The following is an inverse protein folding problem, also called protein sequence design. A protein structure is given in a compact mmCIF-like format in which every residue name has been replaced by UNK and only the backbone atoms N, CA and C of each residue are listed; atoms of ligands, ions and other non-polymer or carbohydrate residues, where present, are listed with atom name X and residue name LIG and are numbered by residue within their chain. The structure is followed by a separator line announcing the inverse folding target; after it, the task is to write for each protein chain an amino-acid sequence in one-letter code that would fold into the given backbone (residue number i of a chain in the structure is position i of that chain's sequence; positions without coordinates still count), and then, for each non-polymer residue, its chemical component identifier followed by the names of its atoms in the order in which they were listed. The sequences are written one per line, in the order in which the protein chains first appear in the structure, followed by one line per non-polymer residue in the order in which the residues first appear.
data_IF_038199366558
#
_entry.id   IF_038199366558
#
_cell.length_a   1.000
_cell.length_b   1.000
_cell.length_c   1.000
_cell.angle_alpha   90.00
_cell.angle_beta   90.00
_cell.angle_gamma   90.00
#
_symmetry.space_group_name_H-M   'P 1'
#
loop_
_entity.id
_entity.type
_entity.pdbx_description
1 polymer ?
#
# COMPACT_ATOMS: atom_id res chain seq x y z
N UNK A 1 -52.17 69.68 10.21
CA UNK A 1 -50.81 69.49 10.73
C UNK A 1 -50.11 68.14 10.34
N UNK A 2 -49.72 67.72 9.17
CA UNK A 2 -49.32 66.70 9.30
C UNK A 2 -47.54 66.69 9.28
N UNK A 3 -47.13 66.54 10.44
CA UNK A 3 -45.43 65.80 10.51
C UNK A 3 -45.28 64.68 9.32
N UNK A 4 -43.87 65.77 8.38
CA UNK A 4 -43.53 64.86 8.03
C UNK A 4 -42.17 63.95 8.85
N UNK A 5 -42.41 62.76 8.70
CA UNK A 5 -41.10 61.78 9.30
C UNK A 5 -40.10 61.59 8.18
N UNK A 6 -38.83 62.36 8.88
CA UNK A 6 -37.69 62.31 7.98
C UNK A 6 -37.24 60.83 8.15
N UNK A 7 -37.21 60.25 6.82
CA UNK A 7 -36.70 58.71 7.10
C UNK A 7 -34.77 59.27 6.70
N UNK A 8 -33.92 58.86 7.57
CA UNK A 8 -32.78 58.88 7.06
C UNK A 8 -32.46 58.00 6.10
N UNK A 9 -31.48 58.49 5.05
CA UNK A 9 -31.15 58.27 3.95
C UNK A 9 -29.93 57.32 4.33
N UNK A 10 -29.86 56.49 3.57
CA UNK A 10 -28.90 55.58 4.19
C UNK A 10 -27.33 55.76 3.64
N UNK A 11 -26.87 55.99 4.31
CA UNK A 11 -24.85 56.37 4.55
C UNK A 11 -24.44 55.54 3.00
N UNK A 12 -24.42 56.54 1.95
CA UNK A 12 -23.68 56.03 0.69
C UNK A 12 -22.03 55.67 1.32
N UNK A 13 -21.89 54.27 0.89
CA UNK A 13 -20.54 54.04 1.28
C UNK A 13 -19.05 55.18 0.49
N UNK A 14 -18.77 55.62 1.06
CA UNK A 14 -17.92 56.64 0.10
C UNK A 14 -16.48 55.78 0.34
N UNK A 15 -16.78 55.22 -0.77
CA UNK A 15 -15.41 54.70 -1.44
C UNK A 15 -14.28 55.38 -1.06
N UNK A 16 -13.11 55.60 -0.51
CA UNK A 16 -12.65 55.98 0.19
C UNK A 16 -11.34 55.88 -1.56
N UNK A 17 -11.42 56.95 -1.94
CA UNK A 17 -9.92 56.85 -3.09
C UNK A 17 -8.30 56.28 -2.08
N UNK A 18 -7.88 55.40 -2.81
CA UNK A 18 -6.63 54.88 -1.83
C UNK A 18 -5.28 56.11 -2.06
N UNK A 19 -5.15 56.10 -0.87
CA UNK A 19 -3.82 57.59 -1.06
C UNK A 19 -2.77 56.71 -1.21
N UNK A 20 -1.65 57.12 -1.87
CA UNK A 20 -0.46 57.17 -1.70
C UNK A 20 0.64 56.15 -1.13
N UNK A 21 0.21 56.07 0.36
CA UNK A 21 0.23 55.41 1.55
C UNK A 21 -0.26 54.31 1.38
N UNK A 22 -1.22 53.87 1.09
CA UNK A 22 -2.14 52.88 0.94
C UNK A 22 -1.48 52.09 0.03
N UNK A 23 -1.46 52.59 -1.35
CA UNK A 23 -0.36 51.56 -2.61
C UNK A 23 0.67 51.56 -2.18
N UNK A 24 1.72 52.25 -1.44
CA UNK A 24 2.92 51.86 -1.17
C UNK A 24 2.91 50.27 0.10
N UNK A 25 1.78 50.63 1.09
CA UNK A 25 1.42 49.57 2.12
C UNK A 25 1.18 48.08 1.37
N UNK A 26 -0.03 48.26 0.24
CA UNK A 26 -0.08 46.94 -0.22
C UNK A 26 0.86 46.99 -1.35
N UNK A 27 1.74 47.30 -1.93
CA UNK A 27 2.98 47.13 -2.56
C UNK A 27 3.83 46.71 -1.60
N UNK A 28 4.38 47.23 -1.20
CA UNK A 28 4.65 46.22 0.65
C UNK A 28 4.34 44.65 0.61
N UNK A 29 3.17 44.78 0.99
CA UNK A 29 2.60 43.51 1.75
C UNK A 29 2.96 42.46 0.55
N UNK A 30 2.39 42.59 -0.60
CA UNK A 30 2.68 42.03 -1.63
C UNK A 30 4.30 41.50 -1.91
N UNK A 31 5.32 42.68 -2.24
CA UNK A 31 6.52 41.96 -2.51
C UNK A 31 6.75 40.78 -0.91
N UNK A 32 6.67 41.32 -0.03
CA UNK A 32 6.57 40.76 1.45
C UNK A 32 6.06 39.39 1.83
N UNK A 33 4.98 38.88 1.26
CA UNK A 33 4.23 38.03 0.50
C UNK A 33 4.18 37.18 -0.40
N UNK A 34 5.16 37.45 -1.66
CA UNK A 34 6.16 36.79 -2.36
C UNK A 34 7.25 35.75 -1.78
N UNK A 35 7.86 37.18 -1.21
CA UNK A 35 9.02 36.60 -0.44
C UNK A 35 8.68 35.97 0.33
N UNK A 36 8.16 35.90 1.40
CA UNK A 36 7.70 34.38 2.05
C UNK A 36 7.29 33.29 1.52
N UNK A 37 6.48 33.69 0.38
CA UNK A 37 5.69 32.16 -0.15
C UNK A 37 7.21 31.91 -0.80
N UNK A 38 8.13 32.38 -1.35
CA UNK A 38 9.64 31.56 -2.29
C UNK A 38 9.95 31.06 -0.97
N UNK A 39 10.37 31.93 -0.12
CA UNK A 39 11.27 31.04 1.22
C UNK A 39 10.81 29.80 1.78
N UNK A 40 9.00 29.80 1.71
CA UNK A 40 8.81 28.63 2.08
C UNK A 40 8.58 27.52 1.71
N UNK A 41 8.42 27.66 -0.14
CA UNK A 41 8.35 26.97 -1.35
C UNK A 41 9.61 26.04 -1.20
N UNK A 42 11.03 26.14 -0.83
CA UNK A 42 11.88 25.09 -0.79
C UNK A 42 11.68 23.92 0.21
N UNK A 43 11.49 24.63 1.21
CA UNK A 43 10.93 23.95 3.08
C UNK A 43 9.94 22.72 1.80
N UNK A 44 8.81 22.88 1.68
CA UNK A 44 7.14 22.19 1.29
C UNK A 44 8.32 21.37 0.49
N UNK A 45 8.87 21.67 -0.53
CA UNK A 45 9.60 21.15 -1.39
C UNK A 45 10.74 19.55 -1.05
N UNK A 46 10.90 20.09 -0.38
CA UNK A 46 12.10 19.58 0.57
C UNK A 46 11.19 17.89 1.22
N UNK A 47 9.79 18.08 1.44
CA UNK A 47 9.60 17.21 2.45
C UNK A 47 9.02 15.88 0.73
N UNK A 48 8.74 16.21 -0.36
CA UNK A 48 9.06 15.49 -1.83
C UNK A 48 9.61 14.17 -1.43
N UNK A 49 9.31 12.82 -2.01
CA UNK A 49 10.21 11.83 -1.92
C UNK A 49 11.32 12.06 -3.25
N UNK A 50 12.64 11.77 -2.64
CA UNK A 50 13.45 12.04 -3.22
C UNK A 50 13.95 11.02 -5.20
N UNK A 51 14.71 11.58 -5.70
CA UNK A 51 14.51 10.54 -7.15
C UNK A 51 14.86 9.00 -6.37
N UNK A 52 16.27 8.67 -5.62
CA UNK A 52 16.31 7.56 -4.99
C UNK A 52 15.47 6.72 -4.58
N UNK A 53 14.43 7.64 -3.49
CA UNK A 53 12.71 6.56 -3.00
C UNK A 53 12.21 6.33 -4.11
N UNK A 54 12.03 7.37 -5.39
CA UNK A 54 10.95 6.64 -6.06
C UNK A 54 11.67 6.08 -7.25
N UNK A 55 12.88 5.84 -7.32
CA UNK A 55 13.67 4.37 -8.04
C UNK A 55 13.22 3.10 -7.38
N UNK A 56 13.26 3.29 -6.00
CA UNK A 56 12.74 1.56 -5.24
C UNK A 56 11.12 1.57 -5.29
N UNK A 57 10.36 2.74 -5.78
CA UNK A 57 9.03 2.22 -5.76
C UNK A 57 8.89 0.85 -6.54
N UNK A 58 9.80 0.47 -7.72
CA UNK A 58 9.07 -0.88 -8.16
C UNK A 58 10.04 -1.52 -8.38
N UNK A 59 9.68 -2.92 -7.93
CA UNK A 59 11.03 -3.99 -8.64
C UNK A 59 10.18 -4.85 -9.33
N UNK A 60 11.51 -5.05 -10.40
CA UNK A 60 11.29 -5.79 -12.00
C UNK A 60 11.72 -7.26 -11.71
N UNK A 61 11.04 -8.58 -11.74
CA UNK A 61 11.33 -9.99 -10.82
C UNK A 61 11.80 -10.99 -12.52
N UNK A 62 12.55 -11.65 -12.83
CA UNK A 62 12.16 -12.45 -13.58
C UNK A 62 11.89 -13.65 -13.06
N UNK A 63 11.07 -14.22 -13.45
CA UNK A 63 10.59 -15.41 -12.89
C UNK A 63 10.91 -16.87 -13.89
N UNK A 64 11.70 -16.43 -15.08
CA UNK A 64 12.15 -17.82 -15.85
C UNK A 64 13.03 -18.77 -15.33
N UNK A 65 14.10 -18.51 -14.02
CA UNK A 65 14.77 -19.45 -13.64
C UNK A 65 13.93 -20.33 -12.37
N UNK A 66 12.15 -20.22 -12.14
CA UNK A 66 11.83 -20.35 -11.02
C UNK A 66 10.57 -21.37 -11.39
N UNK A 67 11.20 -22.72 -11.27
CA UNK A 67 10.76 -23.85 -11.39
C UNK A 67 9.27 -24.14 -10.59
N UNK A 68 8.57 -24.92 -11.17
CA UNK A 68 7.58 -25.26 -10.18
C UNK A 68 7.87 -26.22 -9.00
N UNK A 69 7.50 -25.58 -7.51
CA UNK A 69 7.92 -26.05 -6.31
C UNK A 69 9.16 -24.84 -6.22
N UNK A 70 9.86 -24.13 -6.56
CA UNK A 70 10.56 -23.46 -5.85
C UNK A 70 9.49 -22.27 -5.77
N UNK A 71 10.47 -21.20 -5.03
CA UNK A 71 10.34 -20.34 -4.69
C UNK A 71 11.48 -18.94 -4.50
N UNK A 72 11.33 -17.68 -4.85
CA UNK A 72 12.28 -16.54 -4.88
C UNK A 72 12.12 -15.28 -3.75
N UNK A 73 12.90 -15.17 -3.47
CA UNK A 73 12.63 -13.74 -2.43
C UNK A 73 13.52 -12.64 -2.73
N UNK A 74 12.46 -11.60 -3.24
CA UNK A 74 13.08 -10.00 -3.80
C UNK A 74 12.97 -8.88 -2.26
N UNK A 75 13.67 -8.19 -2.04
CA UNK A 75 13.33 -6.76 -1.34
C UNK A 75 12.34 -5.95 -2.55
N UNK A 76 11.87 -5.40 -1.79
CA UNK A 76 10.74 -4.12 -2.31
C UNK A 76 10.43 -3.40 -1.10
N UNK A 77 10.97 -2.05 -1.39
CA UNK A 77 10.55 -1.29 -0.15
C UNK A 77 10.95 -1.36 1.24
N UNK A 78 12.61 -2.24 1.63
CA UNK A 78 12.76 -3.01 2.86
C UNK A 78 11.64 -4.44 3.27
N UNK A 79 10.91 -4.32 2.60
CA UNK A 79 10.62 -5.65 2.73
C UNK A 79 10.49 -7.04 2.26
N UNK A 80 10.73 -8.10 2.38
CA UNK A 80 10.99 -9.74 1.90
C UNK A 80 9.34 -9.46 0.98
N UNK A 81 9.57 -10.12 -0.11
CA UNK A 81 8.52 -10.09 -1.14
C UNK A 81 8.44 -11.52 -1.52
N UNK A 82 8.11 -12.97 -1.22
CA UNK A 82 7.60 -14.03 -1.25
C UNK A 82 7.32 -14.10 -2.74
N UNK A 83 7.95 -15.10 -3.70
CA UNK A 83 7.42 -15.53 -4.81
C UNK A 83 7.41 -16.62 -5.09
N UNK A 84 6.52 -17.28 -4.83
CA UNK A 84 6.31 -18.79 -5.45
C UNK A 84 5.46 -19.66 -6.50
N UNK A 85 6.31 -20.33 -7.08
CA UNK A 85 5.61 -21.07 -8.43
C UNK A 85 5.12 -22.33 -7.49
N UNK A 86 3.86 -22.50 -7.33
CA UNK A 86 3.05 -23.54 -6.37
C UNK A 86 3.48 -24.45 -7.55
N UNK A 87 2.82 -26.19 -6.61
CA UNK A 87 2.49 -27.16 -7.40
C UNK A 87 1.22 -27.76 -7.62
N UNK A 88 0.21 -28.30 -7.77
CA UNK A 88 -1.17 -28.81 -8.23
C UNK A 88 -0.87 -29.31 -7.09
N UNK A 89 -0.51 -29.56 -5.96
CA UNK A 89 -0.91 -29.87 -4.74
C UNK A 89 -1.08 -29.00 -4.07
N UNK A 90 -0.22 -27.75 -3.65
CA UNK A 90 -0.71 -26.60 -2.90
C UNK A 90 -1.72 -25.82 -3.57
N UNK A 91 -1.79 -25.95 -4.72
CA UNK A 91 -2.98 -25.37 -5.45
C UNK A 91 -4.25 -25.86 -4.65
N UNK A 92 -4.54 -27.25 -4.84
CA UNK A 92 -5.56 -27.82 -4.65
C UNK A 92 -5.72 -28.31 -3.16
N UNK A 93 -4.53 -28.07 -2.25
CA UNK A 93 -4.94 -27.91 -0.84
C UNK A 93 -5.46 -26.57 -0.61
N UNK A 94 -5.13 -25.43 -1.11
CA UNK A 94 -5.70 -24.10 -0.97
C UNK A 94 -6.71 -23.72 -1.77
N UNK A 95 -7.40 -24.20 -2.59
CA UNK A 95 -8.95 -24.49 -3.07
C UNK A 95 -10.15 -25.06 -1.67
N UNK A 96 -9.57 -26.36 -1.20
CA UNK A 96 -10.42 -27.08 -0.28
C UNK A 96 -10.23 -26.36 0.75
N UNK A 97 -9.68 -24.95 1.48
CA UNK A 97 -10.34 -24.30 2.73
C UNK A 97 -11.26 -23.33 2.47
N UNK A 98 -11.98 -23.52 3.65
CA UNK A 98 -13.26 -22.99 3.56
C UNK A 98 -13.18 -21.82 4.25
N UNK A 99 -13.59 -20.50 4.06
CA UNK A 99 -13.31 -19.73 4.74
C UNK A 99 -13.75 -19.37 5.98
N UNK A 100 -14.72 -20.03 6.74
CA UNK A 100 -15.33 -20.50 7.49
C UNK A 100 -14.14 -20.63 8.67
N UNK A 101 -13.01 -21.46 8.30
CA UNK A 101 -11.99 -22.29 8.64
C UNK A 101 -10.42 -21.07 8.91
N UNK A 102 -10.61 -19.93 8.20
CA UNK A 102 -10.29 -18.74 8.15
C UNK A 102 -9.92 -18.09 9.83
N UNK A 103 -9.00 -17.60 10.19
CA UNK A 103 -8.59 -16.49 11.14
C UNK A 103 -9.13 -15.47 10.44
N UNK A 104 -8.71 -15.23 9.52
CA UNK A 104 -8.61 -13.58 8.49
C UNK A 104 -9.41 -13.90 7.29
N UNK A 105 -10.92 -13.75 7.04
CA UNK A 105 -11.55 -13.90 6.33
C UNK A 105 -11.15 -13.40 4.92
N UNK A 106 -10.61 -11.88 4.72
CA UNK A 106 -9.89 -11.31 3.85
C UNK A 106 -8.89 -11.59 3.13
N UNK A 107 -8.64 -11.29 1.45
CA UNK A 107 -7.97 -11.49 1.14
C UNK A 107 -6.33 -11.09 1.50
N UNK A 108 -6.43 -9.76 1.92
CA UNK A 108 -5.77 -8.51 1.90
C UNK A 108 -4.89 -8.44 0.78
N UNK A 109 -5.34 -8.34 -0.13
CA UNK A 109 -4.75 -8.27 -1.67
C UNK A 109 -5.05 -6.90 -2.11
N UNK A 110 -3.56 -5.45 -2.66
CA UNK A 110 -3.70 -4.50 -3.05
C UNK A 110 -4.03 -4.30 -4.10
N UNK A 111 -4.21 -5.85 -5.24
CA UNK A 111 -4.77 -5.26 -6.65
C UNK A 111 -6.35 -6.12 -6.93
N UNK A 112 -7.04 -6.05 -5.44
CA UNK A 112 -7.88 -5.98 -5.46
C UNK A 112 -9.08 -4.93 -5.11
N UNK A 113 -10.57 -5.29 -4.48
CA UNK A 113 -11.34 -4.04 -3.85
C UNK A 113 -11.15 -5.15 -2.60
N UNK A 114 -11.50 -4.06 -1.58
CA UNK A 114 -11.04 -4.12 0.10
C UNK A 114 -12.30 -4.71 0.28
N UNK A 115 -12.32 -5.86 1.50
CA UNK A 115 -13.09 -6.67 1.55
C UNK A 115 -13.58 -7.96 0.54
N UNK A 116 -12.80 -8.37 -0.65
CA UNK A 116 -12.52 -9.05 -0.62
C UNK A 116 -12.27 -10.32 -0.10
N UNK A 117 -13.19 -11.36 -0.37
CA UNK A 117 -12.95 -12.70 0.49
C UNK A 117 -11.44 -13.37 0.35
N UNK A 118 -10.57 -14.21 1.26
CA UNK A 118 -9.42 -14.71 0.94
C UNK A 118 -9.79 -16.67 0.39
N UNK A 119 -10.57 -16.86 -0.86
CA UNK A 119 -10.03 -17.58 -1.42
C UNK A 119 -9.00 -17.95 -2.01
N UNK A 120 -8.85 -19.12 -2.47
CA UNK A 120 -7.45 -19.11 -2.95
C UNK A 120 -6.85 -18.37 -4.48
N UNK A 121 -7.91 -18.61 -5.19
CA UNK A 121 -7.94 -17.48 -6.60
C UNK A 121 -7.88 -16.05 -6.32
N UNK A 122 -8.32 -15.45 -4.91
CA UNK A 122 -8.10 -14.41 -4.53
C UNK A 122 -7.12 -13.95 -4.00
N UNK A 123 -6.33 -15.33 -3.68
CA UNK A 123 -5.05 -14.80 -2.87
C UNK A 123 -4.00 -15.04 -4.13
N UNK A 124 -4.06 -15.75 -5.17
CA UNK A 124 -2.92 -15.82 -6.59
C UNK A 124 -2.91 -14.88 -7.07
N UNK A 125 -2.37 -14.78 -8.03
CA UNK A 125 -2.28 -14.21 -9.02
C UNK A 125 -3.34 -14.79 -10.14
N UNK A 126 -4.41 -13.19 -10.10
CA UNK A 126 -5.39 -13.29 -11.15
C UNK A 126 -6.12 -14.49 -12.44
N UNK A 127 -4.67 -14.35 -12.75
CA UNK A 127 -4.46 -14.99 -14.48
C UNK A 127 -3.16 -15.75 -14.65
N UNK A 128 -2.93 -16.32 -13.52
CA UNK A 128 -1.46 -17.25 -13.57
C UNK A 128 -1.29 -17.74 -12.11
N UNK A 129 -2.43 -18.56 -12.11
CA UNK A 129 -2.76 -19.26 -10.73
C UNK A 129 -1.65 -20.07 -9.63
N UNK A 130 -0.56 -20.42 -10.48
CA UNK A 130 0.27 -21.21 -9.74
C UNK A 130 1.24 -20.50 -8.98
N UNK A 131 1.11 -18.92 -9.60
CA UNK A 131 2.02 -17.80 -8.91
C UNK A 131 1.47 -17.15 -7.57
N UNK A 132 2.10 -17.28 -6.61
CA UNK A 132 1.51 -16.30 -5.22
C UNK A 132 2.78 -15.36 -5.13
N UNK A 133 2.64 -14.50 -5.06
CA UNK A 133 3.42 -12.88 -4.70
C UNK A 133 2.68 -12.51 -2.98
N UNK A 134 3.34 -12.59 -2.56
CA UNK A 134 3.24 -11.92 -1.10
C UNK A 134 4.21 -10.96 -0.27
N UNK A 135 3.80 -10.14 0.70
CA UNK A 135 5.00 -9.54 1.95
C UNK A 135 5.11 -10.94 2.82
N UNK A 136 6.69 -11.54 2.49
CA UNK A 136 7.13 -12.14 3.60
C UNK A 136 7.28 -11.61 4.93
N UNK A 137 6.16 -11.31 5.55
CA UNK A 137 6.26 -10.70 7.03
C UNK A 137 5.11 -11.27 7.76
N UNK A 138 5.52 -11.85 9.30
CA UNK A 138 4.39 -11.95 9.77
C UNK A 138 3.29 -10.89 10.14
N UNK A 139 2.35 -11.00 10.52
CA UNK A 139 1.48 -9.79 10.78
C UNK A 139 0.95 -9.48 11.89
N UNK A 140 1.68 -10.41 13.10
CA UNK A 140 1.73 -10.36 14.48
C UNK A 140 2.55 -9.55 14.84
N UNK A 141 4.35 -9.37 14.85
CA UNK A 141 4.67 -8.92 15.22
C UNK A 141 6.29 -8.92 14.41
N UNK A 142 5.74 -8.33 12.93
CA UNK A 142 7.08 -8.27 11.98
C UNK A 142 8.03 -9.48 11.48
N UNK A 143 8.01 -10.32 12.19
CA UNK A 143 9.17 -11.94 11.76
C UNK A 143 9.14 -12.31 10.76
N UNK A 144 10.01 -12.75 9.89
CA UNK A 144 10.23 -13.41 8.51
C UNK A 144 9.35 -14.93 8.66
N UNK A 145 8.18 -15.62 8.33
CA UNK A 145 8.00 -16.67 8.35
C UNK A 145 8.87 -17.62 7.65
N UNK A 146 9.51 -19.18 8.22
CA UNK A 146 10.20 -19.82 7.19
C UNK A 146 9.12 -20.81 6.50
N UNK A 147 9.33 -21.40 5.01
CA UNK A 147 9.14 -22.27 4.10
C UNK A 147 9.63 -21.93 2.68
N UNK A 148 10.25 -20.63 2.40
CA UNK A 148 10.85 -20.28 1.43
C UNK A 148 11.58 -21.48 0.47
N UNK A 149 12.73 -21.58 1.69
CA UNK A 149 13.86 -22.39 1.24
C UNK A 149 13.51 -23.83 1.07
N UNK A 150 13.98 -24.95 0.28
CA UNK A 150 13.77 -26.08 0.16
C UNK A 150 14.29 -26.48 1.52
N UNK A 151 13.29 -27.71 2.14
CA UNK A 151 13.38 -28.15 3.36
C UNK A 151 13.35 -27.38 4.92
N UNK A 152 12.78 -26.51 4.41
CA UNK A 152 12.34 -25.16 6.08
C UNK A 152 11.08 -26.16 6.19
N UNK A 153 10.71 -26.22 7.41
CA UNK A 153 9.46 -26.05 8.20
C UNK A 153 8.32 -24.95 7.65
N UNK A 154 7.43 -25.66 7.08
CA UNK A 154 6.11 -25.08 6.78
C UNK A 154 5.18 -24.96 7.72
N UNK A 155 5.05 -25.66 8.73
CA UNK A 155 3.91 -25.69 9.45
C UNK A 155 2.92 -27.02 8.90
N UNK A 156 2.23 -27.38 9.62
CA UNK A 156 1.43 -28.22 9.80
C UNK A 156 0.00 -27.68 8.22
N UNK A 157 0.66 -27.33 7.85
CA UNK A 157 -0.78 -26.47 6.79
C UNK A 157 0.29 -25.91 5.54
N UNK A 158 1.18 -26.41 5.38
CA UNK A 158 2.09 -26.46 4.25
C UNK A 158 2.38 -25.50 3.48
N UNK A 159 2.00 -24.41 4.04
CA UNK A 159 2.68 -22.92 3.56
C UNK A 159 4.04 -21.98 4.07
N UNK A 160 3.90 -21.04 5.45
CA UNK A 160 4.76 -20.89 6.35
C UNK A 160 4.34 -21.24 7.47
N UNK A 161 5.70 -20.96 8.55
CA UNK A 161 6.02 -21.34 9.87
C UNK A 161 6.71 -20.08 10.37
N UNK A 162 6.11 -18.84 11.22
CA UNK A 162 6.90 -18.20 11.83
C UNK A 162 6.93 -18.73 12.82
N UNK A 163 8.82 -18.78 13.65
CA UNK A 163 9.50 -19.42 14.64
C UNK A 163 9.17 -18.66 16.17
N UNK A 164 8.80 -17.78 15.97
CA UNK A 164 8.90 -16.47 16.95
C UNK A 164 7.69 -16.41 17.52
N UNK A 165 5.84 -16.85 17.80
CA UNK A 165 5.11 -17.03 18.20
C UNK A 165 4.59 -18.46 17.67
N UNK A 166 4.74 -19.19 16.75
CA UNK A 166 3.81 -20.48 16.17
C UNK A 166 3.05 -19.51 14.76
N UNK A 167 3.02 -18.66 13.97
CA UNK A 167 1.88 -18.63 13.73
C UNK A 167 2.21 -19.55 12.51
N UNK A 168 1.53 -20.19 12.10
CA UNK A 168 1.09 -20.96 10.69
C UNK A 168 0.45 -20.29 9.98
N UNK A 169 0.62 -20.86 8.65
CA UNK A 169 0.21 -19.93 7.05
C UNK A 169 -0.12 -21.46 5.87
N UNK A 170 -1.07 -21.03 5.15
CA UNK A 170 -1.26 -21.88 4.71
C UNK A 170 -0.66 -21.96 3.05
N UNK A 171 -0.61 -22.51 2.08
CA UNK A 171 0.10 -22.87 0.85
C UNK A 171 -0.77 -21.28 -0.19
N UNK A 172 -1.33 -20.72 0.41
CA UNK A 172 -1.92 -19.72 -0.27
C UNK A 172 -1.48 -18.74 0.54
N UNK A 173 -0.93 -18.49 1.77
CA UNK A 173 -0.53 -17.52 2.82
C UNK A 173 -1.80 -17.01 3.74
N UNK A 174 -3.08 -17.57 4.16
CA UNK A 174 -3.42 -17.46 5.25
C UNK A 174 -3.70 -17.94 6.20
N UNK A 175 -3.66 -16.95 7.48
CA UNK A 175 -3.31 -17.15 8.42
C UNK A 175 -4.70 -18.33 9.27
N UNK A 176 -3.75 -19.60 9.88
CA UNK A 176 -4.73 -20.61 10.26
C UNK A 176 -3.96 -21.13 11.75
N UNK A 177 -3.15 -20.82 12.14
CA UNK A 177 -3.11 -21.16 13.80
C UNK A 177 -2.10 -20.13 14.21
N UNK A 178 -2.36 -19.32 15.35
CA UNK A 178 -1.50 -18.63 16.23
C UNK A 178 -1.66 -16.93 16.30
N UNK A 179 -1.03 -16.63 17.20
CA UNK A 179 -0.74 -14.92 17.08
C UNK A 179 -0.96 -13.70 16.12
N UNK A 180 -1.15 -14.15 14.92
CA UNK A 180 -1.01 -13.76 13.37
C UNK A 180 -2.29 -13.21 13.58
N UNK A 181 -2.86 -11.85 13.43
CA UNK A 181 -4.50 -11.59 13.40
C UNK A 181 -4.73 -11.67 11.49
N UNK A 182 -3.85 -11.74 10.25
CA UNK A 182 -3.89 -11.08 9.80
C UNK A 182 -3.37 -12.17 8.22
N UNK A 183 -3.68 -12.35 7.51
CA UNK A 183 -3.21 -13.31 6.13
C UNK A 183 -1.77 -12.27 5.92
N UNK A 184 -0.86 -13.05 5.03
CA UNK A 184 0.61 -12.35 4.62
C UNK A 184 -0.21 -11.39 3.28
N UNK A 185 0.08 -10.14 3.67
CA UNK A 185 -0.32 -9.40 2.79
C UNK A 185 0.05 -9.28 0.99
N UNK A 186 -0.55 -9.14 0.31
CA UNK A 186 -0.79 -8.73 -1.02
C UNK A 186 0.21 -7.97 -1.88
N UNK A 187 1.22 -7.61 -1.80
CA UNK A 187 1.83 -6.33 -2.52
C UNK A 187 0.98 -5.98 -3.77
N UNK A 188 0.69 -4.48 -4.33
CA UNK A 188 0.56 -4.15 -5.96
C UNK A 188 1.56 -4.95 -6.73
N UNK A 189 1.36 -5.72 -7.71
CA UNK A 189 2.18 -6.33 -8.99
C UNK A 189 1.44 -6.47 -9.81
N UNK A 190 2.19 -6.37 -10.73
CA UNK A 190 1.72 -6.38 -12.70
C UNK A 190 2.25 -7.88 -13.39
N UNK A 191 2.12 -8.60 -14.08
CA UNK A 191 2.63 -9.20 -15.10
C UNK A 191 3.06 -8.28 -16.02
N UNK A 192 4.39 -8.39 -16.63
CA UNK A 192 4.85 -6.99 -18.22
C UNK A 192 4.52 -8.28 -19.12
N UNK A 193 5.06 -9.50 -18.83
CA UNK A 193 5.63 -10.95 -19.42
C UNK A 193 5.01 -12.45 -18.88
N UNK A 194 5.19 -13.02 -20.01
CA UNK A 194 5.37 -14.86 -18.78
C UNK A 194 6.25 -14.64 -17.90
N UNK A 195 7.42 -14.31 -18.15
CA UNK A 195 8.47 -14.35 -17.36
C UNK A 195 8.79 -13.16 -16.56
N UNK A 196 8.08 -12.14 -16.68
CA UNK A 196 8.35 -10.78 -15.90
C UNK A 196 7.43 -10.47 -15.09
N UNK A 197 7.38 -10.27 -13.77
CA UNK A 197 7.09 -9.42 -12.70
C UNK A 197 7.46 -8.27 -12.05
N UNK A 198 6.79 -7.03 -12.12
CA UNK A 198 7.07 -5.89 -11.47
C UNK A 198 5.88 -5.70 -10.06
N UNK A 199 6.87 -5.19 -9.51
CA UNK A 199 6.02 -4.84 -8.11
C UNK A 199 5.92 -3.63 -7.78
N UNK A 200 4.90 -3.16 -7.02
CA UNK A 200 5.02 -1.90 -6.69
C UNK A 200 4.34 -0.91 -8.16
#
# INVERSE_FOLDING_TARGET
MATTKDTPEPALFVEDQPTRRDVLMIAAGGFAAVGAAAALWPLLDQMNPDASTLSMATTEVDLAPVEKGQALTVMWRGKPIFIRHRTDKEIAEGKEVELTQLIDPLARNANLPDGTPATDANRAAAEREPWLVMIGICTHLGCIPKGQAVGDYKGDYGGWFCPCHGSQYDTAGRVRVGPAPENLAIPPYAFESDTKLRIG
#
